data_IF_438556399582
#
_entry.id   IF_438556399582
#
_cell.length_a   1.000
_cell.length_b   1.000
_cell.length_c   1.000
_cell.angle_alpha   90.00
_cell.angle_beta   90.00
_cell.angle_gamma   90.00
#
_symmetry.space_group_name_H-M   'P 1'
#
loop_
_entity.id
_entity.type
_entity.pdbx_description
1 polymer ?
#
# COMPACT_ATOMS: atom_id res chain seq x y z
N UNK A 1 -16.82 -7.71 -26.16
CA UNK A 1 -16.19 -7.72 -25.19
C UNK A 1 -16.80 -8.44 -23.87
N UNK A 2 -16.33 -10.04 -23.32
CA UNK A 2 -16.40 -10.44 -22.41
C UNK A 2 -16.02 -9.85 -20.94
N UNK A 3 -17.12 -8.66 -20.08
CA UNK A 3 -16.90 -7.98 -18.83
C UNK A 3 -16.82 -8.80 -18.13
N UNK A 4 -15.29 -9.15 -17.52
CA UNK A 4 -15.15 -9.72 -16.49
C UNK A 4 -16.22 -9.85 -15.13
N UNK A 5 -16.30 -10.64 -14.79
CA UNK A 5 -17.14 -10.30 -13.20
C UNK A 5 -16.91 -9.61 -12.43
N UNK A 6 -15.81 -9.29 -12.19
CA UNK A 6 -14.76 -8.14 -11.32
C UNK A 6 -14.87 -6.93 -11.47
N UNK A 7 -15.29 -6.94 -12.79
CA UNK A 7 -14.43 -5.45 -13.74
C UNK A 7 -15.57 -4.76 -13.48
N UNK A 8 -17.03 -4.94 -13.09
CA UNK A 8 -18.11 -4.20 -12.24
C UNK A 8 -18.14 -4.04 -10.64
N UNK A 9 -18.14 -5.19 -9.89
CA UNK A 9 -17.97 -5.39 -8.94
C UNK A 9 -16.89 -4.40 -7.81
N UNK A 10 -15.89 -4.53 -8.52
CA UNK A 10 -14.54 -2.90 -7.81
C UNK A 10 -15.09 -1.61 -8.25
N UNK A 11 -15.99 -1.65 -8.73
CA UNK A 11 -16.30 -0.14 -9.19
C UNK A 11 -17.41 0.10 -8.44
N UNK A 12 -18.26 -0.57 -8.59
CA UNK A 12 -19.62 -1.11 -7.17
C UNK A 12 -19.23 -0.27 -5.60
N UNK A 13 -17.91 -1.02 -5.19
CA UNK A 13 -17.58 -1.16 -3.87
C UNK A 13 -16.94 0.11 -3.76
N UNK A 14 -16.20 0.85 -5.07
CA UNK A 14 -15.48 1.91 -4.88
C UNK A 14 -17.06 3.26 -4.74
N UNK A 15 -17.85 3.04 -5.50
CA UNK A 15 -18.81 3.77 -5.50
C UNK A 15 -19.27 3.95 -4.21
N UNK A 16 -19.60 2.92 -3.50
CA UNK A 16 -20.77 2.72 -2.11
C UNK A 16 -19.65 3.18 -0.74
N UNK A 17 -17.61 3.23 -1.20
CA UNK A 17 -16.82 3.65 -0.51
C UNK A 17 -16.69 5.37 -0.29
N UNK A 18 -17.62 5.87 -1.41
CA UNK A 18 -17.54 7.46 -1.49
C UNK A 18 -18.79 7.83 -1.20
N UNK A 19 -20.02 7.03 -0.90
CA UNK A 19 -21.17 7.63 0.02
C UNK A 19 -20.91 7.93 1.13
N UNK A 20 -22.20 8.80 1.27
CA UNK A 20 -22.47 9.66 2.58
C UNK A 20 -22.99 8.47 3.48
N UNK A 21 -23.24 7.38 3.74
CA UNK A 21 -23.42 6.28 4.79
C UNK A 21 -22.04 5.80 4.76
N UNK A 22 -21.95 6.02 6.32
CA UNK A 22 -20.42 5.55 7.21
C UNK A 22 -21.21 3.86 7.30
N UNK A 23 -22.51 3.33 7.42
CA UNK A 23 -22.30 2.00 7.39
C UNK A 23 -21.85 1.22 5.72
N UNK A 24 -22.00 2.00 4.48
CA UNK A 24 -22.01 1.42 3.24
C UNK A 24 -20.88 1.55 3.04
N UNK A 25 -19.88 2.69 3.19
CA UNK A 25 -18.41 2.60 3.49
C UNK A 25 -17.77 1.94 4.49
N UNK A 26 -18.19 1.50 5.31
CA UNK A 26 -16.87 0.21 6.40
C UNK A 26 -17.30 -0.62 5.65
N UNK A 27 -18.81 -1.22 4.73
CA UNK A 27 -18.56 -2.41 4.62
C UNK A 27 -18.19 -2.54 3.08
N UNK A 28 -18.05 -2.00 2.57
CA UNK A 28 -17.47 -1.72 1.20
C UNK A 28 -15.92 -1.64 1.43
N UNK A 29 -15.49 -1.30 2.39
CA UNK A 29 -14.23 -0.90 2.64
C UNK A 29 -13.35 -2.10 3.62
N UNK A 30 -14.42 -3.63 4.07
CA UNK A 30 -14.16 -4.14 4.71
C UNK A 30 -14.37 -5.64 3.65
N UNK A 31 -15.49 -5.25 2.84
CA UNK A 31 -15.12 -6.44 1.46
C UNK A 31 -13.99 -6.09 0.34
N UNK A 32 -13.74 -5.12 0.44
CA UNK A 32 -12.07 -5.16 -0.47
C UNK A 32 -10.89 -5.62 0.68
N UNK A 33 -10.75 -5.34 1.73
CA UNK A 33 -9.91 -5.69 3.05
C UNK A 33 -9.97 -7.05 2.82
N UNK A 34 -11.20 -8.10 2.81
CA UNK A 34 -11.19 -9.53 2.54
C UNK A 34 -10.99 -9.93 1.15
N UNK A 35 -11.15 -9.20 0.17
CA UNK A 35 -10.59 -9.46 -1.18
C UNK A 35 -9.28 -9.33 -1.28
N UNK A 36 -8.62 -8.33 -0.47
CA UNK A 36 -6.79 -8.36 -0.51
C UNK A 36 -6.46 -9.47 0.36
N UNK A 37 -6.65 -9.89 0.95
CA UNK A 37 -6.58 -11.32 2.16
C UNK A 37 -6.00 -12.53 0.79
N UNK A 38 -6.56 -12.71 0.21
CA UNK A 38 -6.21 -13.73 -1.32
C UNK A 38 -5.48 -13.19 -1.62
N UNK A 39 -4.37 -14.25 -2.36
CA UNK A 39 -2.74 -13.35 -3.18
C UNK A 39 -3.74 -13.62 -4.27
N UNK A 40 -4.09 -14.39 -4.95
CA UNK A 40 -4.77 -13.52 -6.39
C UNK A 40 -5.56 -12.75 -6.51
N UNK A 41 -6.09 -12.13 -5.71
CA UNK A 41 -7.10 -10.66 -5.98
C UNK A 41 -5.90 -9.66 -6.06
N UNK A 42 -5.23 -9.68 -5.15
CA UNK A 42 -3.84 -8.39 -5.36
C UNK A 42 -3.62 -7.84 -6.29
N UNK A 43 -3.00 -8.77 -7.42
CA UNK A 43 -3.03 -7.94 -8.46
C UNK A 43 -4.00 -7.19 -9.66
N UNK A 44 -4.95 -7.62 -9.14
CA UNK A 44 -6.31 -6.88 -9.64
C UNK A 44 -6.75 -5.86 -9.12
N UNK A 45 -5.91 -5.57 -7.68
CA UNK A 45 -6.57 -4.15 -6.59
C UNK A 45 -5.29 -3.44 -6.51
N UNK A 46 -4.76 -3.82 -7.40
CA UNK A 46 -3.16 -2.39 -7.07
C UNK A 46 -3.18 -1.82 -8.71
N UNK A 47 -4.56 -1.30 -8.59
CA UNK A 47 -4.73 -0.29 -9.77
C UNK A 47 -5.02 1.09 -8.94
N UNK A 48 -4.53 1.91 -9.98
CA UNK A 48 -4.99 3.24 -9.44
C UNK A 48 -6.00 4.18 -8.68
N UNK A 49 -7.14 2.86 -9.32
CA UNK A 49 -8.66 4.19 -8.36
C UNK A 49 -8.88 3.10 -6.81
N UNK A 50 -8.64 2.21 -7.19
CA UNK A 50 -8.24 1.20 -5.66
C UNK A 50 -7.44 2.24 -4.72
N UNK A 51 -5.72 1.96 -5.02
CA UNK A 51 -4.94 2.81 -4.32
C UNK A 51 -5.30 4.04 -4.11
N UNK A 52 -5.95 4.90 -4.92
CA UNK A 52 -6.01 6.07 -4.93
C UNK A 52 -7.50 5.93 -3.39
N UNK A 53 -8.04 5.25 -3.65
CA UNK A 53 -9.55 5.56 -2.45
C UNK A 53 -8.95 4.41 -1.42
N UNK A 54 -7.99 3.60 -1.32
CA UNK A 54 -7.20 3.66 -0.33
C UNK A 54 -6.84 4.06 0.68
N UNK A 55 -5.99 5.08 -0.07
CA UNK A 55 -5.31 6.45 0.34
C UNK A 55 -6.05 7.22 0.91
N UNK A 56 -7.26 7.44 0.50
CA UNK A 56 -8.47 8.59 0.68
C UNK A 56 -8.85 7.91 2.23
N UNK A 57 -8.88 6.56 2.48
CA UNK A 57 -9.60 6.29 3.46
C UNK A 57 -8.78 6.40 4.46
N UNK A 58 -7.26 6.11 4.15
CA UNK A 58 -6.24 6.01 5.63
C UNK A 58 -6.12 7.62 5.96
N UNK A 59 -6.39 8.41 5.40
CA UNK A 59 -6.66 10.17 5.87
C UNK A 59 -8.00 10.56 6.83
N UNK A 60 -8.78 9.53 6.59
CA UNK A 60 -10.10 9.57 6.90
C UNK A 60 -10.13 10.12 8.78
N UNK A 61 -11.30 10.97 9.78
CA UNK A 61 -11.10 10.81 10.80
C UNK A 61 -11.83 9.49 11.30
N UNK A 62 -12.12 8.96 10.61
CA UNK A 62 -13.03 7.54 11.60
C UNK A 62 -11.70 6.48 11.08
N UNK A 63 -11.37 5.91 13.00
CA UNK A 63 -10.48 4.72 12.91
C UNK A 63 -10.46 3.06 11.87
N UNK A 64 -12.21 3.12 12.11
CA UNK A 64 -12.15 1.93 11.65
C UNK A 64 -12.37 1.89 10.14
N UNK A 65 -12.28 2.96 9.23
CA UNK A 65 -12.13 3.40 8.11
C UNK A 65 -10.26 3.15 7.63
N UNK A 66 -10.14 4.15 8.64
CA UNK A 66 -8.61 4.63 8.55
C UNK A 66 -7.72 3.14 8.24
N UNK A 67 -8.28 2.17 9.41
CA UNK A 67 -7.38 1.02 9.73
C UNK A 67 -7.32 -0.16 8.72
N UNK A 68 -8.80 -0.15 7.94
CA UNK A 68 -9.29 -0.61 7.32
C UNK A 68 -8.17 -0.85 5.76
N UNK A 69 -8.46 0.56 5.63
CA UNK A 69 -7.79 0.92 4.18
C UNK A 69 -6.25 0.95 4.44
N UNK A 70 -5.76 1.27 5.35
CA UNK A 70 -4.52 0.85 6.21
C UNK A 70 -3.83 -0.52 5.88
N UNK A 71 -4.64 -1.40 6.25
CA UNK A 71 -4.46 -2.87 6.18
C UNK A 71 -5.20 -3.42 5.56
N UNK A 72 -5.53 -2.93 4.25
CA UNK A 72 -5.88 -3.32 2.92
C UNK A 72 -4.71 -3.01 1.80
N UNK A 73 -3.97 -2.00 2.28
CA UNK A 73 -2.87 -1.18 1.43
C UNK A 73 -1.63 -2.52 1.84
N UNK A 74 -1.51 -2.45 2.79
CA UNK A 74 -0.51 -3.71 3.68
C UNK A 74 -0.38 -5.16 3.24
N UNK A 75 -2.25 -5.46 2.79
CA UNK A 75 -1.89 -7.07 1.95
C UNK A 75 -1.84 -6.52 0.84
N UNK A 76 -1.90 -5.94 0.10
CA UNK A 76 -1.56 -5.40 -1.55
C UNK A 76 0.26 -4.95 -1.58
N UNK A 77 0.53 -4.67 -0.63
CA UNK A 77 1.90 -4.62 -0.78
C UNK A 77 2.62 -5.76 -0.39
N UNK A 78 2.23 -7.13 0.02
CA UNK A 78 2.80 -7.99 -0.06
C UNK A 78 3.51 -8.32 -1.64
N UNK A 79 2.27 -8.55 -2.29
CA UNK A 79 2.52 -8.86 -3.68
C UNK A 79 3.52 -7.93 -4.59
N UNK A 80 4.48 -8.22 -5.06
CA UNK A 80 5.80 -8.02 -5.99
C UNK A 80 5.13 -6.89 -6.94
N UNK A 81 4.03 -7.04 -7.39
CA UNK A 81 3.90 -6.50 -9.02
C UNK A 81 3.12 -5.16 -8.65
N UNK A 82 2.96 -5.27 -7.25
CA UNK A 82 2.16 -4.16 -6.51
C UNK A 82 3.05 -2.49 -6.09
N UNK A 83 4.03 -2.78 -5.84
CA UNK A 83 5.07 -1.86 -5.50
C UNK A 83 4.74 -0.97 -6.00
N UNK A 84 5.28 -0.55 -8.05
CA UNK A 84 5.21 0.20 -8.82
C UNK A 84 3.96 1.32 -8.56
N UNK A 85 3.28 0.07 -8.45
CA UNK A 85 1.58 1.04 -8.78
C UNK A 85 1.39 1.99 -7.09
N UNK A 86 1.94 1.22 -6.15
CA UNK A 86 1.67 1.66 -4.80
C UNK A 86 2.44 3.33 -4.58
N UNK A 87 3.64 3.28 -5.16
CA UNK A 87 4.79 3.98 -5.48
C UNK A 87 4.52 5.54 -6.29
N UNK A 88 3.56 4.65 -7.30
CA UNK A 88 3.03 6.22 -8.24
C UNK A 88 1.85 6.58 -7.51
N UNK A 89 0.99 5.74 -7.21
CA UNK A 89 -0.17 6.02 -6.22
C UNK A 89 0.34 7.57 -5.27
N UNK A 90 -0.94 9.40 -5.96
CA UNK A 90 0.02 10.00 -5.29
C UNK A 90 -0.80 9.58 -3.69
N UNK A 91 0.29 10.74 -3.00
CA UNK A 91 0.60 10.82 -1.48
C UNK A 91 0.57 9.45 -1.25
N UNK A 92 0.27 8.09 -1.66
CA UNK A 92 0.36 6.73 -0.62
C UNK A 92 1.35 6.59 -0.14
N UNK A 93 2.60 6.73 -0.23
CA UNK A 93 3.94 6.78 0.75
C UNK A 93 4.10 7.94 1.75
N UNK A 94 3.84 9.11 1.78
CA UNK A 94 3.38 10.35 2.44
C UNK A 94 2.56 10.08 3.44
N UNK A 95 1.19 9.41 3.14
CA UNK A 95 0.22 9.09 3.87
C UNK A 95 0.95 7.98 4.61
N UNK A 96 1.53 6.91 4.45
CA UNK A 96 2.29 5.73 5.18
C UNK A 96 3.01 6.32 6.19
N UNK A 97 3.89 7.00 5.58
CA UNK A 97 5.35 7.75 6.54
C UNK A 97 4.45 8.66 7.98
N UNK A 98 3.28 9.70 7.07
CA UNK A 98 2.20 10.34 8.05
C UNK A 98 1.81 9.35 9.36
N UNK A 99 1.34 8.36 9.21
CA UNK A 99 0.30 7.49 10.03
C UNK A 99 1.57 6.29 10.80
N UNK A 100 2.79 6.33 10.76
CA UNK A 100 3.82 5.38 10.69
C UNK A 100 4.28 6.11 12.10
N UNK A 101 4.58 7.75 12.15
CA UNK A 101 5.31 8.20 12.82
C UNK A 101 4.57 9.20 13.63
N UNK A 102 2.78 9.66 13.47
CA UNK A 102 1.79 9.79 14.17
C UNK A 102 1.22 9.67 15.40
N UNK A 103 1.73 10.74 16.56
CA UNK A 103 1.50 10.23 18.32
C UNK A 103 0.33 9.44 18.35
N UNK A 104 -1.07 10.65 17.44
CA UNK A 104 -2.26 10.52 17.27
C UNK A 104 -2.96 9.14 16.81
N UNK A 105 -2.02 8.57 16.26
CA UNK A 105 -2.69 7.58 14.98
C UNK A 105 -2.89 6.17 16.23
N UNK A 106 -3.23 5.34 15.88
CA UNK A 106 -3.53 4.67 17.05
C UNK A 106 -2.63 3.33 16.75
N UNK A 107 -1.89 2.48 17.26
CA UNK A 107 -0.62 1.80 17.50
C UNK A 107 -0.88 0.74 16.29
N UNK A 108 -2.36 0.08 16.71
CA UNK A 108 -2.48 -1.06 15.27
C UNK A 108 -2.13 -0.24 13.84
N UNK A 109 -2.65 0.74 13.76
CA UNK A 109 -2.66 1.35 12.81
C UNK A 109 -0.98 1.78 11.87
N UNK A 110 -0.64 2.58 12.68
CA UNK A 110 0.81 2.61 13.16
C UNK A 110 1.99 1.33 12.44
N UNK A 111 1.29 0.10 13.08
CA UNK A 111 2.01 -1.28 12.76
C UNK A 111 1.79 -1.59 11.61
N UNK A 112 0.46 -0.95 10.90
CA UNK A 112 0.29 -1.57 9.73
C UNK A 112 0.90 -0.81 9.03
N UNK A 113 1.12 0.75 8.85
CA UNK A 113 1.64 1.75 8.22
C UNK A 113 3.24 0.96 7.86
N UNK A 114 4.00 1.00 8.96
CA UNK A 114 5.27 0.43 9.23
C UNK A 114 5.74 -1.13 8.30
N UNK A 115 4.87 -1.77 8.54
CA UNK A 115 4.95 -3.39 7.92
C UNK A 115 4.54 -3.14 6.40
N UNK A 116 3.98 -1.91 5.71
CA UNK A 116 3.60 -1.66 4.97
C UNK A 116 4.31 -0.87 3.97
N UNK A 117 5.08 -0.08 4.59
CA UNK A 117 6.50 0.53 4.14
C UNK A 117 7.69 -0.35 4.31
N UNK A 118 8.03 -1.46 4.95
CA UNK A 118 8.64 -2.63 5.39
C UNK A 118 8.64 -3.33 4.05
N UNK A 119 7.26 -3.98 3.54
CA UNK A 119 7.19 -4.66 2.44
C UNK A 119 7.48 -4.22 1.10
N UNK A 120 7.08 -2.37 0.74
CA UNK A 120 7.34 -1.77 -0.24
C UNK A 120 9.09 -1.40 0.14
N UNK A 121 9.71 -1.61 0.64
CA UNK A 121 11.37 -1.34 0.73
C UNK A 121 11.74 -2.49 0.37
N UNK A 122 11.39 -3.28 0.84
CA UNK A 122 12.21 -4.83 0.92
C UNK A 122 11.92 -5.27 -0.89
N UNK A 123 10.92 -5.03 -1.69
CA UNK A 123 10.63 -5.26 -2.77
C UNK A 123 11.15 -4.32 -3.69
N UNK A 124 11.72 -2.78 -3.28
CA UNK A 124 12.56 -2.08 -4.16
C UNK A 124 13.70 -2.18 -4.09
N UNK A 125 13.89 -2.92 -3.01
CA UNK A 125 15.60 -3.59 -2.76
C UNK A 125 16.09 -4.42 -3.70
N UNK A 126 15.00 -5.61 -3.46
CA UNK A 126 15.09 -6.77 -4.70
C UNK A 126 14.96 -6.22 -6.01
N UNK A 127 14.43 -5.29 -6.76
CA UNK A 127 14.39 -4.44 -7.98
C UNK A 127 15.81 -3.87 -8.16
N UNK A 128 15.92 -3.52 -7.20
CA UNK A 128 17.13 -2.24 -7.50
C UNK A 128 18.75 -3.84 -7.79
N UNK A 129 18.88 -4.91 -6.96
CA UNK A 129 19.30 -6.16 -7.02
C UNK A 129 19.47 -6.18 -7.88
N UNK A 130 18.17 -7.13 -8.78
CA UNK A 130 18.27 -7.57 -9.96
C UNK A 130 18.52 -6.69 -11.28
N UNK A 131 18.70 -5.24 -10.78
CA UNK A 131 20.05 -4.55 -11.77
C UNK A 131 20.84 -4.88 -12.25
N UNK A 132 21.39 -5.08 -13.80
CA UNK A 132 22.62 -5.28 -13.72
C UNK A 132 23.35 -4.23 -14.45
N UNK A 133 24.28 -3.57 -13.64
CA UNK A 133 25.10 -2.18 -14.19
C UNK A 133 25.76 -2.46 -15.33
N UNK A 134 25.10 -1.97 -16.72
CA UNK A 134 25.98 -2.33 -17.78
C UNK A 134 27.29 -2.25 -17.61
N UNK A 135 28.22 -3.03 -18.53
CA UNK A 135 29.84 -3.08 -18.45
C UNK A 135 30.51 -2.02 -18.63
N UNK A 136 29.72 -0.73 -19.11
CA UNK A 136 30.25 0.73 -19.59
C UNK A 136 30.11 1.85 -18.53
N UNK A 137 29.71 1.61 -17.33
CA UNK A 137 29.50 2.47 -16.26
C UNK A 137 30.94 2.29 -15.37
N UNK A 138 31.64 2.92 -15.39
CA UNK A 138 32.69 2.82 -14.69
C UNK A 138 32.38 3.11 -12.77
N UNK A 139 32.23 2.08 -12.34
CA UNK A 139 31.99 2.24 -10.70
C UNK A 139 32.80 2.98 -10.06
N UNK A 140 32.74 4.07 -10.49
CA UNK A 140 32.77 5.15 -9.20
C UNK A 140 31.57 5.14 -7.53
N UNK A 141 31.78 3.95 -7.13
CA UNK A 141 30.82 3.84 -5.90
C UNK A 141 31.21 4.97 -5.14
N UNK A 142 30.19 5.80 -5.00
CA UNK A 142 30.19 7.16 -3.57
C UNK A 142 30.80 5.93 -2.50
N UNK A 143 31.10 6.02 -2.24
CA UNK A 143 31.42 5.75 -0.43
C UNK A 143 30.13 4.38 0.01
N UNK A 144 30.12 3.50 0.52
CA UNK A 144 28.93 2.62 0.85
C UNK A 144 29.05 3.04 2.61
N UNK A 145 27.93 3.43 2.65
CA UNK A 145 27.49 4.08 4.13
C UNK A 145 27.45 2.77 4.61
N UNK A 146 28.09 1.89 4.98
CA UNK A 146 28.32 1.13 6.09
C UNK A 146 26.97 1.44 7.13
N UNK A 147 25.90 0.67 6.99
CA UNK A 147 24.60 1.44 8.33
C UNK A 147 25.27 0.30 9.40
N UNK A 148 26.10 0.43 10.49
CA UNK A 148 26.31 -0.44 11.47
C UNK A 148 24.85 -0.64 11.92
N UNK A 149 24.61 -2.38 11.73
CA UNK A 149 22.96 -2.74 12.33
C UNK A 149 22.72 -2.13 13.64
N UNK A 150 21.94 -1.24 14.48
CA UNK A 150 21.21 -1.01 15.73
C UNK A 150 22.07 -1.23 16.14
N UNK A 151 22.83 -0.29 17.08
CA UNK A 151 23.16 -0.16 18.14
C UNK A 151 21.94 -0.03 19.17
N UNK A 152 21.07 -0.60 19.11
CA UNK A 152 20.19 -0.92 20.61
C UNK A 152 20.50 0.04 22.39
N UNK A 153 19.79 0.84 22.15
CA UNK A 153 19.77 1.84 23.43
C UNK A 153 19.61 0.59 24.76
#
# INVERSE_FOLDING_TARGET
SKMTPYEGMIGTLLSLGAEESPEDRVLALQTIQNLSADQSSKPRLAIDSVLTFLTSCAVRKDEAEREAGVSTLQNISTEPGAVVAITNTKNAIATLVHLAHSPTTKQSTRQLACETLANISLWLQTLAGTGKVPDCVENNLLPTLKTSVWEKW
#
